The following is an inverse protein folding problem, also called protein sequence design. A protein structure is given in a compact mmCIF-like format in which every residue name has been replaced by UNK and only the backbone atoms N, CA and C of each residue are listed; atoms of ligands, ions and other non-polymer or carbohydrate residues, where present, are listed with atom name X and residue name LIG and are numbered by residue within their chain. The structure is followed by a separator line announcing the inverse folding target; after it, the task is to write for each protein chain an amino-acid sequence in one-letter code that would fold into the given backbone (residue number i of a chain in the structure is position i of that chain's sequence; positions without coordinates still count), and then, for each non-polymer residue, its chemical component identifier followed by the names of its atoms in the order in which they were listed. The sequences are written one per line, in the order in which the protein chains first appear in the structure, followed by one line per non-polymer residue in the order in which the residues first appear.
data_IF_399675180497
#
_entry.id   IF_399675180497
#
_cell.length_a   1.000
_cell.length_b   1.000
_cell.length_c   1.000
_cell.angle_alpha   90.00
_cell.angle_beta   90.00
_cell.angle_gamma   90.00
#
_symmetry.space_group_name_H-M   'P 1'
#
loop_
_entity.id
_entity.type
_entity.pdbx_description
1 polymer ?
#
# COMPACT_ATOMS: atom_id res chain seq x y z
N UNK A 1 -54.57 -20.04 -47.52
CA UNK A 1 -53.34 -19.86 -47.44
C UNK A 1 -52.24 -20.55 -47.82
N UNK A 2 -50.99 -20.26 -49.08
CA UNK A 2 -50.13 -21.38 -49.21
C UNK A 2 -48.90 -21.78 -48.22
N UNK A 3 -49.01 -23.40 -48.35
CA UNK A 3 -47.36 -23.25 -47.83
C UNK A 3 -46.82 -22.41 -47.94
N UNK A 4 -46.25 -22.12 -48.41
CA UNK A 4 -45.11 -20.95 -48.82
C UNK A 4 -44.91 -19.15 -47.86
N UNK A 5 -46.60 -18.86 -47.72
CA UNK A 5 -47.12 -17.97 -46.70
C UNK A 5 -46.30 -18.45 -45.53
N UNK A 6 -47.09 -19.47 -44.87
CA UNK A 6 -46.74 -20.12 -43.72
C UNK A 6 -44.88 -20.23 -43.53
N UNK A 7 -44.22 -20.59 -44.56
CA UNK A 7 -42.79 -20.30 -44.74
C UNK A 7 -42.19 -18.97 -44.19
N UNK A 8 -42.78 -18.20 -45.05
CA UNK A 8 -41.94 -17.01 -45.08
C UNK A 8 -42.71 -16.12 -43.78
N UNK A 9 -43.84 -16.58 -43.12
CA UNK A 9 -43.83 -15.74 -41.72
C UNK A 9 -42.92 -16.74 -40.73
N UNK A 10 -43.27 -17.79 -40.77
CA UNK A 10 -41.92 -18.13 -39.90
C UNK A 10 -40.24 -17.58 -39.98
N UNK A 11 -40.15 -17.32 -41.13
CA UNK A 11 -38.36 -17.16 -41.13
C UNK A 11 -38.72 -15.30 -40.80
N UNK A 12 -39.32 -14.75 -41.08
CA UNK A 12 -39.95 -13.30 -40.54
C UNK A 12 -39.71 -13.25 -39.08
N UNK A 13 -40.68 -14.25 -38.33
CA UNK A 13 -40.33 -14.48 -37.36
C UNK A 13 -39.40 -14.66 -35.96
N UNK A 14 -38.62 -15.72 -37.15
CA UNK A 14 -37.45 -16.29 -36.12
C UNK A 14 -36.21 -14.98 -36.32
N UNK A 15 -36.32 -14.22 -37.92
CA UNK A 15 -34.98 -13.57 -38.12
C UNK A 15 -35.32 -12.03 -36.90
N UNK A 16 -36.73 -11.92 -36.49
CA UNK A 16 -37.17 -10.70 -35.41
C UNK A 16 -36.60 -11.27 -34.21
N UNK A 17 -36.88 -13.03 -33.67
CA UNK A 17 -36.54 -13.17 -32.80
C UNK A 17 -34.89 -12.96 -32.53
N UNK A 18 -33.76 -13.22 -33.34
CA UNK A 18 -32.68 -13.44 -33.50
C UNK A 18 -32.02 -12.21 -33.45
N UNK A 19 -32.77 -11.08 -33.97
CA UNK A 19 -32.29 -9.54 -33.96
C UNK A 19 -33.08 -9.00 -32.45
N UNK A 20 -33.92 -9.65 -31.92
CA UNK A 20 -34.12 -9.16 -30.62
C UNK A 20 -33.20 -9.52 -29.31
N UNK A 21 -32.64 -10.49 -29.69
CA UNK A 21 -31.55 -11.34 -28.76
C UNK A 21 -30.25 -10.99 -28.98
N UNK A 22 -29.96 -10.72 -30.41
CA UNK A 22 -28.65 -9.81 -30.37
C UNK A 22 -28.64 -8.50 -30.07
N UNK A 23 -29.78 -7.72 -30.23
CA UNK A 23 -30.15 -6.33 -29.61
C UNK A 23 -29.85 -6.42 -27.75
N UNK A 24 -30.58 -7.21 -27.16
CA UNK A 24 -30.24 -7.95 -25.32
C UNK A 24 -28.82 -7.70 -25.59
N UNK A 25 -28.60 -8.57 -26.33
CA UNK A 25 -26.69 -9.08 -25.76
C UNK A 25 -25.92 -7.95 -26.09
N UNK A 26 -26.01 -7.14 -26.92
CA UNK A 26 -25.69 -5.50 -26.84
C UNK A 26 -25.91 -4.37 -26.02
N UNK A 27 -26.50 -4.90 -25.45
CA UNK A 27 -27.05 -3.80 -24.07
C UNK A 27 -26.64 -4.40 -22.64
N UNK A 28 -26.01 -5.19 -23.03
CA UNK A 28 -25.11 -5.69 -21.44
C UNK A 28 -24.03 -4.97 -21.34
N UNK A 29 -24.17 -3.81 -20.72
CA UNK A 29 -23.07 -2.67 -20.01
C UNK A 29 -21.84 -4.00 -19.53
N UNK A 30 -20.91 -3.91 -20.55
CA UNK A 30 -19.86 -4.74 -20.07
C UNK A 30 -19.60 -3.80 -18.80
N UNK A 31 -19.49 -4.41 -17.30
CA UNK A 31 -19.03 -4.15 -16.03
C UNK A 31 -17.36 -3.77 -16.29
N UNK A 32 -16.89 -2.65 -16.80
CA UNK A 32 -15.75 -2.23 -17.08
C UNK A 32 -15.17 -2.14 -15.39
N UNK A 33 -14.18 -2.82 -15.45
CA UNK A 33 -12.95 -2.87 -14.63
C UNK A 33 -12.76 -1.57 -13.75
N UNK A 34 -12.94 -2.00 -11.97
CA UNK A 34 -12.44 0.00 -11.85
C UNK A 34 -11.04 0.49 -12.32
N UNK A 35 -9.99 -0.32 -12.87
CA UNK A 35 -8.97 0.16 -13.66
C UNK A 35 -9.27 0.94 -15.15
N UNK A 36 -10.11 0.11 -15.87
CA UNK A 36 -10.43 0.58 -17.21
C UNK A 36 -11.32 1.63 -16.68
N UNK A 37 -12.31 1.87 -15.73
CA UNK A 37 -12.72 3.34 -15.51
C UNK A 37 -12.55 4.40 -15.32
N UNK A 38 -11.17 4.21 -14.21
CA UNK A 38 -9.98 5.00 -14.32
C UNK A 38 -9.02 5.85 -15.25
N UNK A 39 -8.80 4.78 -16.13
CA UNK A 39 -8.08 4.83 -17.83
C UNK A 39 -8.97 6.24 -18.32
N UNK A 40 -10.03 5.59 -18.38
CA UNK A 40 -11.36 6.60 -19.49
C UNK A 40 -11.20 7.85 -18.65
N UNK A 41 -11.70 7.73 -17.41
CA UNK A 41 -11.61 8.76 -16.91
C UNK A 41 -10.65 10.03 -16.87
N UNK A 42 -9.09 9.36 -17.25
CA UNK A 42 -8.34 10.10 -16.88
C UNK A 42 -7.61 10.74 -18.30
N UNK A 43 -8.05 9.55 -19.62
CA UNK A 43 -7.88 9.97 -20.66
C UNK A 43 -9.14 11.69 -21.07
N UNK A 44 -10.15 10.78 -20.96
CA UNK A 44 -11.45 12.53 -20.71
C UNK A 44 -10.34 13.40 -20.34
N UNK A 45 -10.45 13.13 -19.37
CA UNK A 45 -9.82 14.45 -18.11
C UNK A 45 -8.38 15.17 -18.98
N UNK A 46 -7.87 14.61 -19.39
CA UNK A 46 -6.33 15.15 -20.41
C UNK A 46 -6.85 15.36 -21.40
N UNK A 47 -7.68 15.33 -22.71
CA UNK A 47 -8.41 15.61 -23.28
C UNK A 47 -9.04 17.06 -23.14
N UNK A 48 -9.81 17.44 -21.95
CA UNK A 48 -10.57 18.53 -21.21
C UNK A 48 -9.57 19.31 -20.91
N UNK A 49 -8.40 19.26 -20.67
CA UNK A 49 -7.14 19.69 -19.67
C UNK A 49 -5.89 19.85 -20.18
N UNK A 50 -5.70 19.95 -21.54
CA UNK A 50 -4.32 19.55 -21.95
C UNK A 50 -3.33 20.15 -21.62
N UNK A 51 -3.63 22.01 -21.04
CA UNK A 51 -2.08 22.45 -19.99
C UNK A 51 -1.95 22.35 -18.97
N UNK A 52 -2.86 21.75 -18.41
CA UNK A 52 -3.10 21.22 -16.42
C UNK A 52 -2.93 20.18 -16.79
N UNK A 53 -2.91 18.80 -17.46
CA UNK A 53 -1.98 17.54 -17.95
C UNK A 53 -0.61 18.01 -17.55
N UNK A 54 -0.38 17.96 -18.87
CA UNK A 54 1.32 19.03 -19.52
C UNK A 54 1.84 19.47 -17.81
N UNK A 55 1.45 20.56 -17.27
CA UNK A 55 1.91 20.62 -16.08
C UNK A 55 2.07 20.32 -14.99
N UNK A 56 0.84 19.11 -14.94
CA UNK A 56 0.71 18.12 -13.95
C UNK A 56 1.88 17.20 -14.02
N UNK A 57 2.35 16.64 -15.07
CA UNK A 57 3.10 15.65 -15.16
C UNK A 57 4.47 16.11 -15.25
N UNK A 58 4.96 17.60 -15.55
CA UNK A 58 6.17 18.55 -15.27
C UNK A 58 6.11 18.66 -13.62
N UNK A 59 5.34 19.07 -13.21
CA UNK A 59 5.33 19.28 -11.56
C UNK A 59 5.91 17.99 -10.78
N UNK A 60 5.36 16.69 -11.60
CA UNK A 60 5.22 15.30 -10.75
C UNK A 60 6.44 15.12 -11.04
N UNK A 61 7.19 15.20 -11.93
CA UNK A 61 8.03 14.82 -12.43
C UNK A 61 9.50 16.23 -11.49
N UNK A 62 9.28 17.37 -11.59
CA UNK A 62 10.02 18.42 -10.66
C UNK A 62 10.17 17.74 -8.94
N UNK A 63 9.05 17.13 -8.92
CA UNK A 63 8.71 16.39 -6.86
C UNK A 63 9.42 16.09 -6.68
N UNK A 64 9.82 15.01 -8.13
CA UNK A 64 10.43 13.57 -8.02
C UNK A 64 12.10 13.54 -7.74
N UNK A 65 12.28 14.72 -8.95
CA UNK A 65 13.75 15.46 -8.13
C UNK A 65 14.26 15.46 -7.47
N UNK A 66 13.01 15.91 -6.67
CA UNK A 66 13.57 16.95 -5.48
C UNK A 66 13.56 15.54 -4.28
N UNK A 67 14.07 14.67 -4.70
CA UNK A 67 14.49 13.75 -3.31
C UNK A 67 15.47 14.20 -2.39
N UNK A 68 15.51 13.97 -0.84
CA UNK A 68 16.48 14.30 -0.22
C UNK A 68 17.23 13.93 -0.30
N UNK A 69 18.70 14.27 -0.11
CA UNK A 69 19.79 13.73 -0.18
C UNK A 69 19.81 12.26 0.76
N UNK A 70 20.28 11.25 -0.03
CA UNK A 70 20.64 10.06 0.57
C UNK A 70 21.38 10.11 1.61
N UNK A 71 22.03 10.80 1.65
CA UNK A 71 23.25 11.62 3.66
C UNK A 71 22.60 12.67 3.88
N UNK A 72 22.12 12.93 4.67
CA UNK A 72 21.30 14.20 5.85
C UNK A 72 22.64 14.45 6.55
N UNK A 73 23.95 14.15 6.28
CA UNK A 73 24.71 14.49 7.84
C UNK A 73 25.06 16.02 7.93
N UNK A 74 24.58 16.57 6.62
CA UNK A 74 24.67 18.15 6.64
C UNK A 74 23.80 18.73 7.46
N UNK A 75 22.96 18.62 7.12
CA UNK A 75 21.74 18.99 7.90
C UNK A 75 21.68 18.58 9.11
N UNK A 76 22.58 17.41 9.91
CA UNK A 76 22.51 17.21 11.56
C UNK A 76 23.89 17.95 11.51
N UNK A 77 24.55 18.14 10.83
CA UNK A 77 25.95 19.10 11.39
C UNK A 77 25.85 21.06 11.38
N UNK A 78 24.35 21.19 11.24
CA UNK A 78 23.66 22.42 11.18
C UNK A 78 24.20 23.13 9.52
N UNK A 79 24.70 22.37 8.42
CA UNK A 79 25.63 23.33 7.66
C UNK A 79 24.20 23.72 6.49
N UNK A 80 23.22 23.31 6.66
CA UNK A 80 22.06 23.86 5.85
C UNK A 80 21.03 24.53 6.31
N UNK A 81 21.62 25.79 5.99
CA UNK A 81 19.96 26.88 6.41
C UNK A 81 21.17 27.63 7.86
N UNK A 82 21.70 28.42 7.82
CA UNK A 82 22.16 28.85 8.87
C UNK A 82 21.67 29.58 9.79
N UNK A 83 20.33 29.25 10.16
CA UNK A 83 19.52 29.50 11.17
C UNK A 83 19.11 28.83 11.72
N UNK A 84 18.78 27.21 11.76
CA UNK A 84 18.58 26.17 12.45
C UNK A 84 19.41 24.91 12.24
N UNK A 85 20.88 25.07 13.16
CA UNK A 85 20.82 24.11 13.62
C UNK A 85 20.39 22.86 14.46
N UNK A 86 20.63 21.70 14.15
CA UNK A 86 19.97 20.80 14.82
C UNK A 86 21.09 20.15 15.59
N UNK A 87 21.24 21.48 16.48
CA UNK A 87 22.67 21.24 17.21
C UNK A 87 23.83 20.40 16.77
N UNK A 88 25.45 21.29 16.99
CA UNK A 88 26.56 20.02 16.86
C UNK A 88 26.23 18.54 17.58
N UNK A 89 26.25 17.45 17.07
CA UNK A 89 26.60 15.75 18.01
C UNK A 89 27.46 15.23 18.08
N UNK A 90 28.21 14.79 19.20
CA UNK A 90 29.48 14.55 19.62
C UNK A 90 29.08 12.78 19.35
N UNK A 91 30.31 12.34 19.63
CA UNK A 91 30.36 10.53 19.26
C UNK A 91 29.60 10.48 20.01
N UNK A 92 29.75 10.54 21.22
CA UNK A 92 29.09 9.86 22.28
C UNK A 92 27.42 10.06 22.01
N UNK A 93 26.79 11.11 21.27
CA UNK A 93 25.55 11.10 20.41
C UNK A 93 24.84 9.94 19.85
N UNK A 94 26.28 10.05 18.99
CA UNK A 94 26.09 9.04 17.94
C UNK A 94 25.94 7.28 18.48
N UNK A 95 26.32 7.05 19.08
CA UNK A 95 26.70 5.55 20.38
C UNK A 95 25.30 5.51 20.78
N UNK A 96 25.21 6.72 21.80
CA UNK A 96 24.06 6.42 22.54
C UNK A 96 22.64 6.28 21.59
N UNK A 97 22.79 7.04 20.31
CA UNK A 97 21.57 7.30 19.14
C UNK A 97 21.22 5.40 18.79
N UNK A 98 22.45 4.83 18.76
CA UNK A 98 22.70 3.91 18.10
C UNK A 98 22.08 2.50 18.84
N UNK A 99 23.33 2.79 20.04
CA UNK A 99 22.44 2.51 21.05
C UNK A 99 20.79 1.92 21.59
N UNK A 100 20.48 3.26 21.47
CA UNK A 100 18.56 3.07 21.59
C UNK A 100 18.26 2.71 20.42
N UNK A 101 18.36 2.73 19.57
CA UNK A 101 17.75 1.98 18.24
C UNK A 101 17.73 0.18 18.32
N UNK A 102 19.20 0.02 19.02
CA UNK A 102 19.40 -1.31 18.49
C UNK A 102 18.40 -2.11 20.05
N UNK A 103 18.36 -1.27 20.85
CA UNK A 103 17.88 -1.78 21.97
C UNK A 103 16.17 -1.89 21.78
N UNK A 104 16.05 -0.57 20.99
CA UNK A 104 14.06 -0.38 20.28
C UNK A 104 14.04 -1.84 19.41
N UNK A 105 15.11 -2.45 18.43
CA UNK A 105 14.83 -3.14 17.51
C UNK A 105 14.88 -4.96 18.86
N UNK A 106 15.89 -4.78 19.08
CA UNK A 106 15.68 -5.71 20.30
C UNK A 106 14.20 -6.29 21.13
N UNK A 107 13.61 -5.72 21.47
CA UNK A 107 12.61 -5.15 22.42
C UNK A 107 11.58 -5.73 21.56
N UNK A 108 11.15 -5.10 20.33
CA UNK A 108 10.60 -5.67 19.34
C UNK A 108 10.95 -7.28 18.77
N UNK A 109 12.26 -7.63 18.53
CA UNK A 109 12.41 -8.74 18.19
C UNK A 109 11.62 -10.01 19.84
N UNK A 110 11.75 -9.47 20.33
CA UNK A 110 11.15 -10.44 21.71
C UNK A 110 9.33 -10.14 21.48
N UNK A 111 9.12 -9.07 21.40
CA UNK A 111 7.29 -9.36 21.12
C UNK A 111 7.17 -10.01 20.15
N UNK A 112 7.73 -9.87 18.97
CA UNK A 112 7.47 -10.26 17.80
C UNK A 112 7.63 -11.59 17.73
N UNK A 113 8.36 -12.64 18.60
CA UNK A 113 8.11 -13.96 18.68
C UNK A 113 7.54 -14.56 19.72
N UNK A 114 7.35 -13.82 20.63
CA UNK A 114 6.51 -13.85 21.71
C UNK A 114 4.81 -13.86 21.86
N UNK A 115 3.83 -15.32 21.82
CA UNK A 115 2.57 -15.00 21.58
C UNK A 115 1.41 -14.24 22.71
N UNK A 116 2.64 -14.17 23.93
CA UNK A 116 2.06 -13.66 25.25
C UNK A 116 1.82 -12.00 25.59
N UNK A 117 2.83 -12.19 24.79
CA UNK A 117 3.48 -10.01 24.98
C UNK A 117 2.36 -9.28 23.97
N UNK A 118 2.02 -10.13 23.13
CA UNK A 118 0.60 -9.03 22.46
C UNK A 118 -1.06 -9.12 22.75
N UNK A 119 -0.91 -9.77 24.12
CA UNK A 119 -2.05 -9.96 24.95
C UNK A 119 -3.21 -11.42 23.71
N UNK A 120 -2.18 -12.18 23.23
CA UNK A 120 -3.32 -12.72 22.06
C UNK A 120 -3.69 -14.18 23.10
N UNK A 121 -5.25 -14.54 22.66
CA UNK A 121 -5.56 -16.14 23.27
C UNK A 121 -5.64 -17.25 23.03
N UNK A 122 -4.84 -17.22 21.60
CA UNK A 122 -4.71 -18.28 20.77
C UNK A 122 -3.24 -19.08 20.70
N UNK A 123 -1.99 -19.04 21.58
CA UNK A 123 -0.47 -18.61 21.68
C UNK A 123 0.00 -18.67 20.04
N UNK A 124 -0.49 -17.78 19.14
CA UNK A 124 0.32 -17.31 18.08
C UNK A 124 0.74 -16.47 18.24
N UNK A 125 2.26 -15.85 17.69
CA UNK A 125 2.76 -15.30 17.61
C UNK A 125 3.42 -14.96 16.21
N UNK A 126 4.29 -13.53 15.52
CA UNK A 126 4.42 -13.11 14.21
C UNK A 126 5.10 -13.74 13.82
N UNK A 127 5.99 -14.61 14.07
CA UNK A 127 6.68 -15.24 13.85
C UNK A 127 6.97 -16.78 12.88
N UNK A 128 5.73 -17.34 13.64
CA UNK A 128 5.09 -18.53 12.91
C UNK A 128 4.62 -18.08 11.40
N UNK A 129 3.84 -16.98 11.18
CA UNK A 129 4.02 -16.76 9.83
C UNK A 129 5.08 -15.77 8.98
N UNK A 130 5.90 -15.37 10.06
CA UNK A 130 7.00 -14.50 9.00
C UNK A 130 8.24 -14.59 10.35
N UNK A 131 8.70 -15.94 9.81
CA UNK A 131 10.01 -16.31 10.28
C UNK A 131 11.21 -14.88 10.50
N UNK A 132 11.85 -14.13 11.54
CA UNK A 132 12.52 -13.17 11.41
C UNK A 132 11.80 -12.18 10.77
N UNK A 133 10.69 -12.29 11.04
CA UNK A 133 10.22 -11.01 9.89
C UNK A 133 10.35 -10.91 8.35
N UNK A 134 10.65 -12.60 7.72
CA UNK A 134 10.39 -12.40 6.48
C UNK A 134 9.08 -12.52 5.80
N UNK A 135 9.15 -12.11 4.69
CA UNK A 135 8.17 -11.69 3.76
C UNK A 135 7.04 -10.72 4.07
N UNK A 136 7.45 -9.64 5.35
CA UNK A 136 6.46 -8.61 5.72
C UNK A 136 6.91 -7.22 4.94
N UNK A 137 7.76 -7.49 4.32
CA UNK A 137 8.26 -6.31 3.13
C UNK A 137 7.80 -4.59 3.55
N UNK A 138 8.30 -4.72 4.53
CA UNK A 138 7.73 -2.76 5.33
C UNK A 138 8.74 -2.16 4.31
N UNK A 139 9.20 -2.21 3.35
CA UNK A 139 10.37 -0.78 2.14
C UNK A 139 8.27 -0.89 1.14
N UNK A 140 7.77 -1.47 1.05
CA UNK A 140 6.42 -1.41 0.10
C UNK A 140 5.38 -0.63 1.00
N UNK A 141 5.47 -0.05 2.49
CA UNK A 141 4.60 0.45 2.38
C UNK A 141 4.94 2.35 2.48
N UNK A 142 3.69 2.85 2.37
CA UNK A 142 2.32 2.67 2.23
C UNK A 142 1.63 2.15 1.17
N UNK A 143 1.27 0.75 1.34
CA UNK A 143 0.36 0.08 0.27
C UNK A 143 -1.07 -0.08 0.09
N UNK A 144 -1.69 -0.64 -0.64
CA UNK A 144 -2.97 -1.02 -0.89
C UNK A 144 -3.07 -2.46 -0.25
N UNK A 145 -3.94 -2.67 0.55
CA UNK A 145 -3.83 -3.77 1.70
C UNK A 145 -5.25 -4.48 1.35
N UNK A 146 -5.75 -5.42 0.56
CA UNK A 146 -6.87 -5.87 0.48
C UNK A 146 -7.70 -7.12 1.72
N UNK A 147 -7.07 -6.81 2.71
CA UNK A 147 -7.45 -6.90 4.19
C UNK A 147 -8.08 -5.56 4.71
N UNK A 148 -7.38 -4.27 4.73
CA UNK A 148 -8.15 -3.38 5.55
C UNK A 148 -9.17 -2.63 4.31
N UNK A 149 -9.00 -3.35 2.59
CA UNK A 149 -10.16 -2.55 2.12
C UNK A 149 -9.18 -1.44 1.73
N UNK A 150 -8.14 -0.62 2.01
CA UNK A 150 -7.60 0.55 1.96
C UNK A 150 -6.07 0.55 1.89
N UNK A 151 -5.45 1.93 1.48
CA UNK A 151 -3.80 2.22 1.17
C UNK A 151 -3.48 1.97 3.02
N UNK A 152 -2.61 1.11 3.74
CA UNK A 152 -2.29 0.99 5.10
C UNK A 152 -0.99 1.51 5.15
N UNK A 153 -0.53 2.36 6.10
CA UNK A 153 0.46 1.62 6.95
C UNK A 153 0.96 0.51 7.07
N UNK A 154 2.42 0.21 7.76
CA UNK A 154 2.69 -1.09 8.30
C UNK A 154 2.25 -1.25 8.96
N UNK A 155 2.15 0.30 10.26
CA UNK A 155 1.12 -0.30 11.50
C UNK A 155 0.12 -0.32 11.56
N UNK A 156 -0.81 -0.30 10.57
CA UNK A 156 -2.32 -0.88 10.26
C UNK A 156 -2.44 -2.46 9.83
N UNK A 157 -1.15 -3.05 9.20
CA UNK A 157 -1.21 -4.37 8.82
C UNK A 157 -0.62 -5.01 9.80
N UNK A 158 0.25 -4.59 10.93
CA UNK A 158 0.59 -5.41 12.18
C UNK A 158 -0.36 -5.27 13.19
N UNK A 159 -1.58 -4.34 13.53
CA UNK A 159 -2.72 -4.12 14.36
C UNK A 159 -3.97 -4.91 13.40
N UNK A 160 -3.79 -5.17 12.25
CA UNK A 160 -4.43 -6.28 11.91
C UNK A 160 -4.29 -7.76 12.11
N UNK A 161 -2.77 -8.46 12.32
CA UNK A 161 -2.53 -9.36 12.77
C UNK A 161 -2.33 -9.18 13.89
N UNK A 162 -2.47 -8.54 14.86
CA UNK A 162 -2.93 -8.62 15.79
C UNK A 162 -3.77 -8.75 16.66
N UNK A 163 -5.11 -7.95 15.95
CA UNK A 163 -6.61 -8.60 16.53
C UNK A 163 -6.66 -10.35 16.04
N UNK A 164 -6.78 -10.59 14.61
CA UNK A 164 -7.18 -11.37 13.74
C UNK A 164 -6.29 -12.90 14.11
N UNK A 165 -4.93 -12.69 13.39
CA UNK A 165 -4.43 -14.27 13.73
C UNK A 165 -3.79 -14.29 15.27
N UNK A 166 -3.59 -13.32 15.68
CA UNK A 166 -3.04 -13.71 17.35
C UNK A 166 -4.48 -13.33 18.39
N UNK A 167 -5.27 -12.52 18.02
CA UNK A 167 -6.75 -12.53 19.11
C UNK A 167 -6.09 -11.77 20.31
N UNK A 168 -5.78 -10.78 19.99
CA UNK A 168 -4.94 -9.61 20.95
C UNK A 168 -5.83 -8.32 20.80
N UNK A 169 -5.61 -7.56 21.50
CA UNK A 169 -5.96 -6.08 21.38
C UNK A 169 -5.14 -5.32 20.21
N UNK A 170 -5.38 -4.20 19.47
CA UNK A 170 -5.29 -3.30 18.92
C UNK A 170 -4.01 -2.29 19.70
N UNK A 171 -2.86 -2.31 19.11
CA UNK A 171 -1.69 -1.54 19.48
C UNK A 171 -1.92 -0.22 19.42
N UNK A 172 -1.93 0.80 20.32
CA UNK A 172 -1.76 2.55 20.06
C UNK A 172 -0.12 2.65 19.18
N UNK A 173 -0.46 3.67 18.58
CA UNK A 173 0.10 4.17 16.98
C UNK A 173 1.50 4.06 17.80
N UNK A 174 1.22 4.71 18.58
CA UNK A 174 2.71 5.29 19.67
C UNK A 174 3.17 4.85 21.12
N UNK A 175 2.70 3.45 21.05
CA UNK A 175 2.97 2.60 22.46
C UNK A 175 4.34 1.85 22.27
N UNK A 176 5.13 1.95 23.63
CA UNK A 176 6.32 1.21 23.18
C UNK A 176 6.61 -0.14 22.24
N UNK A 177 5.07 -0.60 22.14
CA UNK A 177 5.23 -1.99 21.38
C UNK A 177 4.78 -2.22 20.26
N UNK A 178 4.51 -1.05 19.76
CA UNK A 178 4.05 -0.87 18.47
C UNK A 178 5.46 -0.26 17.99
N UNK A 179 5.82 0.70 18.41
CA UNK A 179 7.20 1.30 17.89
C UNK A 179 8.37 -0.13 18.08
N UNK A 180 8.25 -0.72 19.25
CA UNK A 180 9.39 -1.59 19.07
C UNK A 180 9.46 -2.87 17.94
N UNK A 181 7.73 -3.20 17.65
CA UNK A 181 7.57 -4.30 16.42
C UNK A 181 8.11 -3.39 15.07
N UNK A 182 7.51 -2.38 14.74
CA UNK A 182 7.98 -1.53 13.46
C UNK A 182 9.81 -0.94 13.53
N UNK A 183 10.03 -1.08 14.59
CA UNK A 183 12.10 -1.07 14.59
C UNK A 183 12.48 -2.76 14.15
N UNK A 184 11.93 -3.17 14.86
CA UNK A 184 12.54 -5.06 15.07
C UNK A 184 12.47 -5.02 13.42
N UNK A 185 11.39 -5.06 12.47
CA UNK A 185 10.51 -5.18 11.08
C UNK A 185 11.81 -5.01 10.16
N UNK A 186 11.43 -3.41 10.59
CA UNK A 186 12.40 -2.81 9.45
C UNK A 186 13.78 -2.64 9.32
N UNK A 187 14.33 -3.20 10.79
CA UNK A 187 15.92 -3.68 10.95
C UNK A 187 16.21 -5.03 10.17
N UNK A 188 14.92 -5.76 10.24
CA UNK A 188 15.37 -6.72 9.10
C UNK A 188 15.65 -6.68 7.61
N UNK A 189 15.18 -5.44 7.34
CA UNK A 189 15.08 -4.77 5.95
C UNK A 189 16.30 -3.63 5.92
N UNK A 190 17.39 -3.25 6.89
CA UNK A 190 18.06 -2.84 6.80
C UNK A 190 18.66 -2.50 4.97
N UNK A 191 18.56 -2.00 4.47
CA UNK A 191 19.54 -1.50 2.71
C UNK A 191 18.36 -2.06 1.72
N UNK A 192 17.21 -2.55 2.01
CA UNK A 192 16.64 -2.79 0.98
C UNK A 192 16.07 -1.44 0.63
N UNK A 193 16.34 -1.29 -0.77
CA UNK A 193 15.51 0.23 -1.10
C UNK A 193 13.80 0.31 -0.89
N UNK A 194 13.40 1.97 -0.91
CA UNK A 194 12.05 2.28 -0.23
C UNK A 194 11.32 1.28 -1.72
N UNK A 195 10.03 0.84 -1.97
CA UNK A 195 9.62 0.52 -3.06
C UNK A 195 7.56 0.75 -2.86
N UNK A 196 7.52 2.09 -2.00
CA UNK A 196 5.82 1.69 -2.09
C UNK A 196 5.05 1.36 -3.01
N UNK A 197 3.59 1.13 -2.53
CA UNK A 197 2.59 0.46 -3.65
C UNK A 197 2.82 -0.88 -3.94
N UNK A 198 3.86 -0.86 -3.63
CA UNK A 198 4.45 -2.44 -4.54
C UNK A 198 3.43 -3.97 -3.70
N UNK A 199 2.76 -4.39 -4.78
CA UNK A 199 2.19 -5.36 -4.07
C UNK A 199 2.55 -6.85 -4.40
#
# INVERSE_FOLDING_TARGET
MSADAKRAAVIVACAIVVAVIVGCAAGLKQTQTPEAIVTDHMAQWRLRNPDRANRWVEEEKERHKLQPPADNSDILKGEQGKGHAYGGYTERDVLLWARETEKLAVEGSRIFHSADRLGGTVGVSCDMCHPDAANTHPETYPKFQPQLGRVALLRDMINWCVQHPVRGKALAPDSAEMRALEAYILAQRKGTPLNYGKH
#
